data_IF_886662865548
#
_entry.id   IF_886662865548
#
_cell.length_a   1.000
_cell.length_b   1.000
_cell.length_c   1.000
_cell.angle_alpha   90.00
_cell.angle_beta   90.00
_cell.angle_gamma   90.00
#
_symmetry.space_group_name_H-M   'P 1'
#
loop_
_entity.id
_entity.type
_entity.pdbx_description
1 polymer ?
#
# COMPACT_ATOMS: atom_id res chain seq x y z
N UNK A 1 17.14 8.35 12.94
CA UNK A 1 16.24 7.42 13.11
C UNK A 1 16.82 6.19 12.79
N UNK A 2 16.13 5.24 13.63
CA UNK A 2 16.00 3.41 13.62
C UNK A 2 15.69 2.83 11.61
N UNK A 3 16.73 1.91 11.79
CA UNK A 3 16.02 0.89 10.56
C UNK A 3 15.38 0.09 10.39
N UNK A 4 14.16 0.64 10.09
CA UNK A 4 13.39 -0.34 10.86
C UNK A 4 13.15 -1.64 9.07
N UNK A 5 13.33 -1.53 8.13
CA UNK A 5 13.36 -2.12 7.08
C UNK A 5 14.75 -3.23 7.70
N UNK A 6 15.97 -2.73 7.66
CA UNK A 6 16.55 -3.97 8.51
C UNK A 6 16.32 -4.44 9.25
N UNK A 7 15.19 -4.13 10.34
CA UNK A 7 14.50 -5.32 11.47
C UNK A 7 13.90 -6.56 10.71
N UNK A 8 12.86 -5.41 9.58
CA UNK A 8 12.07 -6.51 9.20
C UNK A 8 12.19 -7.58 8.29
N UNK A 9 12.94 -7.16 7.14
CA UNK A 9 14.31 -7.94 6.55
C UNK A 9 14.64 -9.37 7.58
N UNK A 10 15.25 -8.99 8.48
CA UNK A 10 15.99 -10.01 9.26
C UNK A 10 14.43 -11.10 10.24
N UNK A 11 13.67 -10.15 10.48
CA UNK A 11 12.52 -10.99 10.49
C UNK A 11 11.77 -11.73 10.02
N UNK A 12 11.68 -11.64 8.59
CA UNK A 12 11.32 -12.55 7.55
C UNK A 12 12.01 -13.71 7.69
N UNK A 13 13.45 -13.20 7.19
CA UNK A 13 14.10 -13.99 6.95
C UNK A 13 14.70 -15.01 8.28
N UNK A 14 13.98 -14.78 9.53
CA UNK A 14 14.22 -15.63 10.44
C UNK A 14 15.92 -15.24 11.20
N UNK A 15 16.18 -14.04 10.86
CA UNK A 15 17.72 -14.38 11.04
C UNK A 15 18.17 -13.69 12.70
N UNK A 16 18.78 -13.66 13.09
CA UNK A 16 19.14 -13.05 13.74
C UNK A 16 20.34 -11.93 13.76
N UNK A 17 20.79 -10.72 15.03
CA UNK A 17 21.44 -9.49 15.07
C UNK A 17 22.83 -10.46 14.81
N UNK A 18 22.99 -11.38 15.66
CA UNK A 18 24.29 -12.31 16.28
C UNK A 18 24.76 -13.03 14.69
N UNK A 19 23.93 -13.86 14.20
CA UNK A 19 23.92 -14.67 13.34
C UNK A 19 24.57 -13.32 11.93
N UNK A 20 24.18 -12.36 11.70
CA UNK A 20 24.53 -11.68 10.51
C UNK A 20 25.71 -10.81 11.00
N UNK A 21 26.15 -10.69 11.96
CA UNK A 21 27.32 -10.47 12.64
C UNK A 21 28.53 -10.78 12.66
N UNK A 22 28.40 -12.46 12.92
CA UNK A 22 29.42 -13.80 12.50
C UNK A 22 29.97 -13.76 11.05
N UNK A 23 28.38 -13.74 10.32
CA UNK A 23 28.44 -13.98 8.78
C UNK A 23 29.03 -13.01 8.22
N UNK A 24 29.44 -11.42 8.99
CA UNK A 24 29.99 -10.35 7.93
C UNK A 24 31.01 -9.99 8.39
N UNK A 25 31.79 -10.84 9.88
CA UNK A 25 33.13 -11.11 10.80
C UNK A 25 32.30 -8.98 11.39
N UNK A 26 32.01 -8.92 12.19
CA UNK A 26 31.58 -7.70 12.83
C UNK A 26 31.07 -7.88 14.11
N UNK A 27 31.41 -7.09 15.36
CA UNK A 27 30.67 -7.30 16.15
C UNK A 27 29.20 -6.96 15.90
N UNK A 28 28.22 -7.80 17.27
CA UNK A 28 26.66 -7.66 17.26
C UNK A 28 26.68 -5.94 17.67
N UNK A 29 26.73 -5.18 18.79
CA UNK A 29 26.48 -4.36 18.62
C UNK A 29 26.69 -3.35 17.35
N UNK A 30 27.64 -3.76 16.60
CA UNK A 30 27.99 -2.94 15.26
C UNK A 30 26.32 -2.94 14.81
N UNK A 31 25.95 -4.31 14.27
CA UNK A 31 24.46 -4.50 13.37
C UNK A 31 23.59 -3.64 14.24
N UNK A 32 23.78 -3.80 15.83
CA UNK A 32 22.54 -3.46 16.72
C UNK A 32 22.59 -1.87 16.30
N UNK A 33 23.29 -1.23 16.19
CA UNK A 33 23.46 0.34 15.63
C UNK A 33 23.12 0.80 14.54
N UNK A 34 23.32 -0.24 13.26
CA UNK A 34 22.64 0.25 11.85
C UNK A 34 21.13 -0.12 12.79
N UNK A 35 20.22 -0.70 13.12
CA UNK A 35 18.94 -0.72 13.13
C UNK A 35 18.51 0.13 14.34
N UNK A 36 19.16 0.38 15.51
CA UNK A 36 18.40 0.89 16.55
C UNK A 36 18.86 2.91 16.19
N UNK A 37 20.22 3.02 15.39
CA UNK A 37 20.09 4.63 15.51
C UNK A 37 20.28 4.70 13.88
N UNK A 38 20.06 3.72 13.38
CA UNK A 38 20.05 3.68 11.55
C UNK A 38 21.50 4.83 10.56
N UNK A 39 22.46 3.61 11.57
CA UNK A 39 23.88 4.38 10.55
C UNK A 39 23.84 3.08 9.32
N UNK A 40 24.71 3.98 8.52
CA UNK A 40 24.71 3.44 7.64
C UNK A 40 25.95 2.60 7.14
N UNK A 41 26.27 1.24 7.12
CA UNK A 41 27.49 0.77 7.32
C UNK A 41 28.48 1.02 5.95
N UNK A 42 29.75 0.55 6.35
CA UNK A 42 30.76 0.86 4.72
C UNK A 42 29.70 -0.08 4.03
N UNK A 43 30.13 0.09 2.27
CA UNK A 43 29.67 -0.79 1.49
C UNK A 43 29.82 -1.95 1.19
N UNK A 44 31.20 -2.53 2.26
CA UNK A 44 31.57 -3.57 1.64
C UNK A 44 30.46 -4.97 2.73
N UNK A 45 29.73 -4.13 3.65
CA UNK A 45 29.06 -4.47 4.69
C UNK A 45 27.70 -4.32 4.54
N UNK A 46 27.09 -3.45 3.71
CA UNK A 46 25.93 -3.43 3.22
C UNK A 46 25.78 -4.13 2.07
N UNK A 47 26.31 -4.50 1.62
CA UNK A 47 26.57 -5.41 0.09
C UNK A 47 26.15 -7.20 0.61
N UNK A 48 27.42 -7.19 1.87
CA UNK A 48 27.16 -8.10 2.52
C UNK A 48 25.59 -8.97 2.83
N UNK A 49 25.28 -7.98 3.62
CA UNK A 49 24.10 -7.77 4.77
C UNK A 49 23.15 -8.16 3.67
N UNK A 50 22.68 -7.05 2.66
CA UNK A 50 21.49 -7.44 1.66
C UNK A 50 22.12 -8.44 0.73
N UNK A 51 23.26 -9.37 0.22
CA UNK A 51 23.24 -10.07 -0.06
C UNK A 51 23.03 -11.88 0.85
N UNK A 52 23.11 -11.80 2.06
CA UNK A 52 22.57 -13.06 3.20
C UNK A 52 21.44 -12.50 3.39
N UNK A 53 20.36 -11.45 3.26
CA UNK A 53 19.16 -11.29 3.71
C UNK A 53 18.70 -11.75 2.17
N UNK A 54 18.84 -11.90 1.30
CA UNK A 54 18.10 -11.76 -0.01
C UNK A 54 17.32 -10.55 -0.66
N UNK A 55 17.97 -9.35 0.42
CA UNK A 55 17.68 -7.89 -0.65
C UNK A 55 18.19 -7.04 -1.06
N UNK A 56 17.64 -6.30 -1.26
CA UNK A 56 18.28 -4.97 -2.39
C UNK A 56 19.39 -4.02 -1.41
N UNK A 57 20.90 -3.75 -1.57
CA UNK A 57 21.04 -2.75 -0.95
C UNK A 57 20.65 -1.56 -0.65
N UNK A 58 19.81 -1.05 -1.54
CA UNK A 58 19.06 0.17 -1.54
C UNK A 58 17.85 0.21 -1.07
N UNK A 59 17.39 -1.15 -0.92
CA UNK A 59 16.01 -1.25 -0.02
C UNK A 59 16.27 -1.02 1.52
N UNK A 60 17.51 -1.29 2.00
CA UNK A 60 18.14 -1.68 3.66
C UNK A 60 18.57 0.04 4.11
N UNK A 61 19.19 0.68 2.80
CA UNK A 61 20.14 1.95 2.74
C UNK A 61 19.74 2.92 2.01
N UNK A 62 18.34 3.18 1.56
CA UNK A 62 18.44 4.13 0.66
C UNK A 62 19.14 5.30 0.63
N UNK A 63 19.50 5.31 2.05
CA UNK A 63 20.07 7.03 2.19
C UNK A 63 21.95 7.04 1.97
N UNK A 64 22.31 5.15 1.42
CA UNK A 64 23.71 5.49 0.87
C UNK A 64 23.43 5.54 -0.51
N UNK A 65 22.34 5.80 -1.45
CA UNK A 65 22.21 6.45 -2.93
C UNK A 65 22.78 7.59 -2.97
N UNK A 66 23.41 7.63 -4.23
CA UNK A 66 23.26 9.20 -4.72
C UNK A 66 22.04 9.95 -5.07
N UNK A 67 22.12 10.70 -5.14
CA UNK A 67 20.43 11.70 -6.00
C UNK A 67 20.29 11.01 -7.22
N UNK A 68 21.26 10.89 -7.86
CA UNK A 68 21.36 10.04 -9.52
C UNK A 68 20.26 8.76 -9.58
N UNK A 69 21.09 7.84 -8.57
CA UNK A 69 20.50 6.44 -8.35
C UNK A 69 19.23 6.67 -7.70
N UNK A 70 18.91 7.33 -6.70
CA UNK A 70 17.54 7.53 -6.22
C UNK A 70 16.36 7.75 -7.30
N UNK A 71 16.66 9.01 -7.96
CA UNK A 71 16.06 9.49 -9.04
C UNK A 71 15.69 8.12 -9.90
N UNK A 72 16.78 7.80 -10.95
CA UNK A 72 16.70 6.15 -11.70
C UNK A 72 15.77 5.61 -11.00
N UNK A 73 16.16 5.04 -9.91
CA UNK A 73 14.84 3.75 -9.20
C UNK A 73 13.89 4.44 -9.28
N UNK A 74 13.30 5.86 -9.01
CA UNK A 74 12.35 6.05 -8.60
C UNK A 74 11.42 6.25 -10.34
N UNK A 75 12.18 6.71 -11.39
CA UNK A 75 11.57 6.50 -12.46
C UNK A 75 11.33 5.22 -13.17
N UNK A 76 11.93 4.05 -12.50
CA UNK A 76 11.64 2.80 -12.62
C UNK A 76 10.24 2.28 -12.10
N UNK A 77 9.76 3.45 -10.41
CA UNK A 77 8.63 2.79 -10.09
C UNK A 77 7.37 3.11 -10.60
N UNK A 78 7.60 4.27 -11.24
CA UNK A 78 6.51 5.09 -12.16
C UNK A 78 6.51 4.49 -13.37
N UNK A 79 5.15 3.70 -13.40
CA UNK A 79 4.62 3.08 -14.54
C UNK A 79 3.94 4.19 -15.67
N UNK A 80 3.11 4.99 -14.85
CA UNK A 80 2.52 6.49 -15.37
C UNK A 80 2.27 7.23 -14.81
N UNK A 81 1.18 8.11 -15.11
CA UNK A 81 0.66 9.37 -14.31
C UNK A 81 -0.91 9.77 -15.17
N UNK A 82 -1.88 9.75 -14.67
CA UNK A 82 -2.65 9.73 -15.72
C UNK A 82 -3.29 11.65 -14.96
N UNK A 83 -3.83 12.31 -15.36
CA UNK A 83 -4.36 13.76 -15.08
C UNK A 83 -5.36 13.86 -14.19
N UNK A 84 -5.96 12.79 -14.13
CA UNK A 84 -7.26 12.28 -13.51
C UNK A 84 -7.92 11.02 -13.77
N UNK A 85 -8.75 10.59 -12.80
CA UNK A 85 -9.29 9.09 -12.74
C UNK A 85 -9.68 8.86 -14.07
N UNK A 86 -10.50 9.63 -14.47
CA UNK A 86 -10.83 9.23 -16.20
C UNK A 86 -10.24 8.98 -17.09
N UNK A 87 -8.87 9.24 -16.49
CA UNK A 87 -7.96 9.49 -17.75
C UNK A 87 -7.70 7.81 -18.02
N UNK A 88 -8.08 7.14 -16.67
CA UNK A 88 -7.34 5.44 -16.60
C UNK A 88 -7.84 4.60 -17.39
N UNK A 89 -7.92 4.12 -18.63
CA UNK A 89 -8.54 3.36 -19.33
C UNK A 89 -9.36 2.48 -17.97
N UNK A 90 -10.79 2.32 -18.35
CA UNK A 90 -11.73 1.08 -17.94
C UNK A 90 -11.40 0.13 -17.58
N UNK A 91 -10.57 -0.73 -18.75
CA UNK A 91 -10.08 -2.01 -18.70
C UNK A 91 -8.81 -2.28 -17.69
N UNK A 92 -8.19 -1.24 -17.56
CA UNK A 92 -6.89 -1.24 -16.77
C UNK A 92 -7.42 -1.76 -15.55
N UNK A 93 -8.52 -0.97 -14.37
CA UNK A 93 -8.66 -1.49 -12.95
C UNK A 93 -9.19 -2.89 -13.37
N UNK A 94 -9.81 -3.54 -14.35
CA UNK A 94 -9.90 -5.30 -14.15
C UNK A 94 -9.22 -5.73 -14.39
N UNK A 95 -7.82 -5.42 -15.33
CA UNK A 95 -6.76 -6.42 -15.96
C UNK A 95 -5.71 -5.78 -14.43
N UNK A 96 -5.77 -4.98 -13.50
CA UNK A 96 -5.17 -4.62 -12.17
C UNK A 96 -5.24 -6.06 -11.64
N UNK A 97 -6.77 -5.74 -11.31
CA UNK A 97 -7.16 -7.10 -9.81
C UNK A 97 -7.48 -8.45 -10.52
N UNK A 98 -7.49 -8.59 -11.99
CA UNK A 98 -7.76 -10.07 -12.43
C UNK A 98 -6.16 -10.53 -12.22
N UNK A 99 -4.93 -9.22 -12.02
CA UNK A 99 -3.47 -10.17 -12.49
C UNK A 99 -3.09 -10.42 -10.77
N UNK A 100 -3.64 -10.22 -9.92
CA UNK A 100 -3.83 -10.73 -8.50
C UNK A 100 -3.35 -11.81 -8.33
N UNK A 101 -2.54 -12.40 -8.05
CA UNK A 101 -2.32 -13.34 -7.30
C UNK A 101 -2.13 -14.29 -5.61
N UNK A 102 -1.66 -12.92 -5.23
CA UNK A 102 -1.33 -12.68 -3.37
C UNK A 102 -2.23 -11.90 -2.36
N UNK A 103 -2.19 -10.89 -3.36
CA UNK A 103 -3.12 -10.20 -2.05
C UNK A 103 -3.39 -8.78 -2.70
N UNK A 104 -4.95 -8.28 -2.51
CA UNK A 104 -5.30 -6.85 -3.26
C UNK A 104 -5.57 -5.98 -1.86
N UNK A 105 -5.54 -4.80 -2.07
CA UNK A 105 -5.65 -3.96 -0.76
C UNK A 105 -6.27 -2.50 -1.68
N UNK A 106 -7.37 -2.33 -0.58
CA UNK A 106 -8.34 -1.13 -1.71
C UNK A 106 -8.13 -0.12 0.09
N UNK A 107 -7.65 1.22 -0.12
CA UNK A 107 -7.86 2.04 0.56
C UNK A 107 -8.48 3.13 0.65
N UNK A 108 -9.42 3.82 0.82
CA UNK A 108 -10.52 4.31 -0.34
C UNK A 108 -11.61 5.01 1.07
N UNK A 109 -11.92 6.39 1.06
CA UNK A 109 -13.44 6.51 1.56
C UNK A 109 -14.76 6.08 1.08
N UNK A 110 -14.88 5.91 0.09
CA UNK A 110 -16.56 4.98 -0.54
C UNK A 110 -16.19 4.23 -1.69
N UNK A 111 -14.90 4.57 -1.93
CA UNK A 111 -14.85 3.56 -3.19
C UNK A 111 -15.99 2.91 -3.99
N UNK A 112 -17.03 3.81 -4.22
CA UNK A 112 -18.59 3.83 -4.55
C UNK A 112 -18.22 3.35 -6.18
N UNK A 113 -17.47 3.78 -6.69
CA UNK A 113 -16.64 3.60 -8.73
C UNK A 113 -16.67 2.18 -8.83
N UNK A 114 -15.44 1.71 -8.13
CA UNK A 114 -15.87 0.25 -7.80
C UNK A 114 -16.55 -0.74 -7.72
N UNK A 115 -17.25 -0.40 -6.31
CA UNK A 115 -18.18 -1.07 -6.00
C UNK A 115 -19.25 -1.56 -7.08
N UNK A 116 -19.72 -0.26 -7.96
CA UNK A 116 -20.48 -0.10 -8.85
C UNK A 116 -20.52 -1.17 -10.05
N UNK A 117 -18.93 -1.20 -10.19
CA UNK A 117 -18.86 -2.00 -11.60
C UNK A 117 -18.52 -3.47 -10.96
N UNK A 118 -20.14 -4.11 -11.76
CA UNK A 118 -19.93 -5.63 -11.35
C UNK A 118 -19.15 -6.68 -12.24
N UNK A 119 -18.35 -6.17 -13.07
CA UNK A 119 -17.05 -6.60 -13.66
C UNK A 119 -16.42 -7.12 -12.37
N UNK A 120 -16.03 -5.68 -12.02
CA UNK A 120 -14.61 -5.72 -10.65
C UNK A 120 -14.91 -6.88 -9.55
N UNK A 121 -16.32 -6.28 -8.97
CA UNK A 121 -16.96 -7.00 -7.85
C UNK A 121 -16.64 -8.73 -8.40
N UNK A 122 -17.28 -8.98 -9.27
CA UNK A 122 -16.88 -10.64 -9.86
C UNK A 122 -15.37 -10.84 -9.98
N UNK A 123 -14.52 -9.85 -10.64
CA UNK A 123 -13.26 -10.10 -10.19
C UNK A 123 -12.74 -10.43 -8.99
N UNK A 124 -13.15 -10.00 -8.27
CA UNK A 124 -12.87 -10.15 -6.57
C UNK A 124 -13.08 -11.67 -6.28
N UNK A 125 -14.50 -11.44 -6.44
CA UNK A 125 -14.82 -12.98 -6.21
C UNK A 125 -14.33 -14.12 -6.60
N UNK A 126 -13.91 -13.95 -8.17
CA UNK A 126 -12.63 -15.21 -8.74
C UNK A 126 -11.27 -15.05 -8.15
N UNK A 127 -10.88 -14.20 -7.88
CA UNK A 127 -9.98 -13.82 -6.77
C UNK A 127 -9.45 -14.40 -5.62
N UNK A 128 -10.43 -13.88 -4.83
CA UNK A 128 -10.89 -14.84 -3.46
C UNK A 128 -11.38 -15.88 -3.75
N UNK A 129 -11.76 -16.92 -4.53
CA UNK A 129 -11.97 -18.42 -4.75
C UNK A 129 -10.48 -18.83 -5.24
N UNK A 130 -9.74 -17.82 -5.92
CA UNK A 130 -8.46 -18.49 -5.94
C UNK A 130 -7.51 -18.14 -5.02
N UNK A 131 -7.82 -18.18 -4.02
CA UNK A 131 -7.24 -18.03 -2.24
C UNK A 131 -6.51 -16.63 -2.17
N UNK A 132 -6.64 -15.53 -3.26
CA UNK A 132 -5.54 -14.04 -3.03
C UNK A 132 -6.42 -13.65 -2.03
N UNK A 133 -5.79 -13.01 -0.85
CA UNK A 133 -6.15 -12.03 -0.14
C UNK A 133 -6.66 -11.04 -0.32
N UNK A 134 -7.92 -10.59 0.15
CA UNK A 134 -8.30 -9.30 -0.33
C UNK A 134 -8.77 -8.35 1.12
N UNK A 135 -7.66 -7.08 1.13
CA UNK A 135 -8.33 -6.30 2.20
C UNK A 135 -8.93 -4.89 1.87
N UNK A 136 -9.99 -4.55 2.29
CA UNK A 136 -10.60 -3.51 2.21
C UNK A 136 -11.01 -2.13 2.85
N UNK A 137 -10.21 -0.95 3.00
CA UNK A 137 -10.75 -0.04 4.09
C UNK A 137 -11.53 1.10 3.64
N UNK A 138 -12.62 1.00 3.91
CA UNK A 138 -13.70 2.11 3.75
C UNK A 138 -13.57 3.46 4.33
N UNK A 139 -14.03 4.30 4.80
CA UNK A 139 -14.15 5.35 5.24
C UNK A 139 -15.25 4.60 6.84
N UNK A 140 -15.46 5.14 7.77
CA UNK A 140 -16.14 4.89 8.92
C UNK A 140 -17.24 5.73 8.55
N UNK A 141 -18.87 5.81 8.42
CA UNK A 141 -19.83 6.37 7.89
C UNK A 141 -20.14 7.56 8.96
N UNK A 142 -19.83 6.85 10.09
CA UNK A 142 -20.32 7.73 10.93
C UNK A 142 -19.68 8.43 11.48
N UNK A 143 -18.02 8.16 11.08
CA UNK A 143 -16.97 9.66 11.24
C UNK A 143 -16.86 10.72 11.06
N UNK A 144 -16.68 11.77 12.03
CA UNK A 144 -16.26 13.48 11.58
C UNK A 144 -15.20 13.43 10.18
N UNK A 145 -14.52 12.78 9.75
CA UNK A 145 -13.47 12.51 8.78
C UNK A 145 -14.22 12.47 7.54
N UNK A 146 -15.31 11.44 7.60
CA UNK A 146 -16.00 11.28 6.48
C UNK A 146 -17.22 12.23 6.37
N UNK A 147 -17.80 12.93 7.63
CA UNK A 147 -18.88 14.08 7.31
C UNK A 147 -17.82 15.32 6.71
N UNK A 148 -16.44 15.56 7.03
CA UNK A 148 -15.64 16.86 6.65
C UNK A 148 -15.29 16.28 5.57
N UNK A 149 -14.66 15.22 4.75
CA UNK A 149 -15.02 14.81 3.17
C UNK A 149 -15.90 15.02 2.37
N UNK A 150 -16.95 14.37 2.75
CA UNK A 150 -18.64 15.24 2.33
C UNK A 150 -19.05 16.68 2.10
N UNK A 151 -18.01 17.27 3.11
CA UNK A 151 -18.94 18.83 3.07
C UNK A 151 -17.37 19.27 1.78
N UNK A 152 -16.15 19.21 2.08
CA UNK A 152 -14.73 19.32 1.29
C UNK A 152 -15.42 19.19 -0.25
N UNK A 153 -16.11 18.13 -0.45
CA UNK A 153 -16.61 17.51 -1.80
C UNK A 153 -18.33 18.46 -2.37
N UNK A 154 -18.45 18.72 -1.69
CA UNK A 154 -20.03 19.56 -1.32
C UNK A 154 -21.07 18.56 -1.94
N UNK A 155 -21.03 17.18 -1.69
CA UNK A 155 -21.97 16.15 -1.16
C UNK A 155 -22.52 15.99 -0.07
N UNK A 156 -21.72 16.01 0.92
CA UNK A 156 -22.47 16.62 2.46
C UNK A 156 -22.45 15.13 3.39
N UNK A 157 -23.91 14.87 3.33
CA UNK A 157 -24.17 13.09 3.60
C UNK A 157 -23.77 12.00 2.59
N UNK A 158 -24.24 13.05 1.39
CA UNK A 158 -23.96 11.95 0.18
C UNK A 158 -22.39 11.15 0.75
N UNK A 159 -21.86 11.27 1.26
CA UNK A 159 -20.44 10.18 1.25
C UNK A 159 -20.20 9.17 2.29
N UNK A 160 -21.33 9.62 2.76
CA UNK A 160 -21.81 8.64 4.10
C UNK A 160 -22.43 7.47 3.48
N UNK A 161 -23.61 8.18 2.85
CA UNK A 161 -24.39 7.14 1.42
C UNK A 161 -23.78 6.28 0.71
N UNK A 162 -22.84 6.70 0.14
CA UNK A 162 -21.70 6.55 -0.72
C UNK A 162 -21.22 4.82 -0.16
N UNK A 163 -20.91 5.11 1.02
CA UNK A 163 -20.28 4.09 1.74
C UNK A 163 -21.16 3.05 2.26
N UNK A 164 -22.42 3.24 2.70
CA UNK A 164 -22.80 2.47 3.22
C UNK A 164 -23.67 1.39 1.78
N UNK A 165 -23.66 2.50 0.74
CA UNK A 165 -24.24 1.90 -0.84
C UNK A 165 -23.03 0.62 -1.30
N UNK A 166 -21.33 0.94 -1.20
CA UNK A 166 -20.90 -0.03 -1.77
C UNK A 166 -20.76 -1.04 -0.94
N UNK A 167 -21.21 -1.38 0.45
CA UNK A 167 -21.46 -2.63 1.23
C UNK A 167 -22.36 -2.97 0.83
N UNK A 168 -23.35 -2.85 0.35
CA UNK A 168 -24.56 -3.77 -0.27
C UNK A 168 -23.39 -4.40 -1.39
N UNK A 169 -23.37 -3.53 -2.29
CA UNK A 169 -22.57 -4.26 -3.21
C UNK A 169 -20.99 -5.63 -2.67
N UNK A 170 -20.53 -5.27 -2.11
CA UNK A 170 -19.67 -5.77 -1.24
C UNK A 170 -20.02 -6.99 -0.07
N UNK A 171 -21.46 -7.44 -0.48
CA UNK A 171 -22.29 -8.51 0.18
C UNK A 171 -21.96 -9.34 0.15
N UNK A 172 -21.86 -9.99 -0.93
CA UNK A 172 -21.28 -11.52 -1.61
C UNK A 172 -19.55 -11.86 -1.41
N UNK A 173 -18.80 -10.80 -1.40
CA UNK A 173 -17.60 -10.63 -0.82
C UNK A 173 -17.14 -11.27 0.17
N UNK A 174 -18.40 -10.59 1.36
CA UNK A 174 -18.02 -11.43 3.11
C UNK A 174 -18.17 -12.65 3.23
N UNK A 175 -18.37 -13.23 2.20
CA UNK A 175 -18.67 -14.91 2.58
C UNK A 175 -17.28 -15.66 2.39
N UNK A 176 -15.99 -15.25 1.78
CA UNK A 176 -15.11 -15.46 1.47
C UNK A 176 -14.05 -15.33 3.24
N UNK A 177 -13.78 -16.21 3.64
CA UNK A 177 -12.95 -16.46 4.87
C UNK A 177 -11.29 -15.18 4.40
N UNK A 178 -10.75 -15.12 3.16
CA UNK A 178 -9.78 -14.53 2.60
C UNK A 178 -10.29 -12.90 2.27
N UNK A 179 -11.61 -12.75 2.88
CA UNK A 179 -11.99 -11.17 2.31
C UNK A 179 -12.60 -10.45 3.62
N UNK A 180 -11.64 -9.36 3.96
CA UNK A 180 -12.09 -8.66 5.42
C UNK A 180 -12.64 -7.25 5.17
N UNK A 181 -13.09 -6.68 5.20
CA UNK A 181 -13.62 -5.42 5.11
C UNK A 181 -13.33 -4.37 6.62
N UNK A 182 -12.94 -3.72 6.62
CA UNK A 182 -12.94 -2.92 7.78
C UNK A 182 -13.28 -0.81 7.84
N UNK A 183 -13.35 -0.39 8.33
CA UNK A 183 -13.66 1.08 8.69
C UNK A 183 -12.60 1.73 9.72
N UNK A 184 -12.29 2.70 8.73
CA UNK A 184 -11.18 3.74 9.10
C UNK A 184 -11.90 5.22 9.03
N UNK A 185 -11.22 5.43 10.16
CA UNK A 185 -11.26 6.96 10.74
C UNK A 185 -10.23 7.70 10.57
N UNK A 186 -9.34 7.76 9.32
CA UNK A 186 -8.53 8.20 9.16
C UNK A 186 -8.77 9.71 7.83
N UNK A 187 -7.77 10.75 7.90
CA UNK A 187 -7.99 11.83 7.09
C UNK A 187 -6.99 11.30 5.73
N UNK A 188 -7.67 10.75 4.77
CA UNK A 188 -6.88 10.20 3.48
C UNK A 188 -6.78 11.24 2.27
N UNK A 189 -5.29 11.33 2.78
CA UNK A 189 -4.52 12.41 1.51
C UNK A 189 -4.26 11.54 0.02
N UNK A 190 -4.95 10.38 -0.34
CA UNK A 190 -5.02 9.07 -1.44
C UNK A 190 -5.64 8.40 -1.32
N UNK A 191 -6.10 7.90 -2.25
CA UNK A 191 -6.91 6.43 -2.30
C UNK A 191 -5.78 5.41 -2.98
N UNK A 192 -5.73 4.16 -2.26
CA UNK A 192 -5.06 3.16 -2.67
C UNK A 192 -5.61 1.95 -3.15
N UNK A 193 -5.14 1.48 -4.66
CA UNK A 193 -5.82 0.06 -4.97
C UNK A 193 -4.33 -0.36 -5.59
N UNK A 194 -4.31 -1.69 -4.99
CA UNK A 194 -2.97 -2.43 -4.68
C UNK A 194 -3.95 -3.51 -5.46
N UNK A 195 -2.67 -3.98 -6.23
CA UNK A 195 -2.79 -6.18 -6.88
C UNK A 195 -1.08 -6.44 -6.38
N UNK A 196 -0.99 -6.87 -5.71
CA UNK A 196 0.57 -7.84 -5.22
C UNK A 196 1.71 -6.45 -5.71
N UNK A 197 2.63 -6.36 -6.48
CA UNK A 197 3.63 -5.33 -6.89
C UNK A 197 3.03 -3.79 -7.71
N UNK A 198 1.77 -3.99 -7.85
CA UNK A 198 1.43 -3.05 -8.56
C UNK A 198 0.36 -1.87 -8.03
N UNK A 199 0.33 -0.87 -8.35
CA UNK A 199 -0.48 -0.09 -6.84
C UNK A 199 -1.21 1.27 -7.87
N UNK A 200 -2.08 1.96 -7.84
CA UNK A 200 -2.97 3.05 -8.91
C UNK A 200 -3.55 3.73 -7.24
N UNK A 201 -2.42 5.03 -7.36
CA UNK A 201 -2.86 5.91 -6.24
C UNK A 201 -3.67 7.03 -6.57
N UNK A 202 -4.62 7.23 -6.02
CA UNK A 202 -5.42 8.42 -6.73
C UNK A 202 -5.37 9.17 -5.59
N UNK A 203 -4.62 10.74 -6.05
CA UNK A 203 -4.66 11.86 -4.90
C UNK A 203 -6.16 12.77 -4.34
N UNK A 204 -5.59 13.11 -2.92
CA UNK A 204 -6.78 13.70 -2.87
C UNK A 204 -7.01 15.25 -2.98
N UNK A 205 -7.03 16.04 -4.14
CA UNK A 205 -6.98 17.50 -3.95
C UNK A 205 -7.94 18.43 -3.43
N UNK A 206 -8.03 19.14 -2.67
CA UNK A 206 -8.65 19.88 -1.89
C UNK A 206 -10.13 20.38 -2.34
N UNK A 207 -11.05 20.38 -2.24
CA UNK A 207 -12.34 21.23 -3.51
C UNK A 207 -12.62 20.34 -4.49
N UNK A 208 -11.89 19.14 -4.85
CA UNK A 208 -11.89 18.53 -6.14
C UNK A 208 -12.11 17.02 -5.48
N UNK A 209 -13.27 16.77 -6.44
CA UNK A 209 -14.01 15.09 -6.46
C UNK A 209 -12.40 14.55 -6.94
N UNK A 210 -12.25 12.88 -6.01
CA UNK A 210 -11.17 12.09 -6.57
C UNK A 210 -10.91 11.65 -8.04
N UNK A 211 -12.22 11.38 -8.30
CA UNK A 211 -12.51 11.11 -10.05
C UNK A 211 -11.78 12.43 -10.66
N UNK A 212 -11.71 13.88 -10.31
CA UNK A 212 -10.66 14.53 -11.34
C UNK A 212 -9.64 14.69 -10.77
N UNK A 213 -9.29 14.28 -9.76
CA UNK A 213 -7.91 14.09 -9.28
C UNK A 213 -6.56 13.29 -9.78
N UNK A 214 -5.11 13.56 -10.09
CA UNK A 214 -4.40 12.97 -10.44
C UNK A 214 -3.93 11.18 -10.39
N UNK A 215 -3.66 9.95 -10.96
CA UNK A 215 -3.61 8.92 -10.45
C UNK A 215 -2.26 8.62 -11.09
N UNK A 216 -0.94 8.16 -10.01
CA UNK A 216 -0.18 7.29 -10.44
C UNK A 216 -0.57 5.86 -10.44
N UNK A 217 0.00 5.29 -11.23
CA UNK A 217 -0.03 3.99 -11.15
C UNK A 217 1.71 3.92 -11.31
N UNK A 218 2.06 2.67 -10.26
CA UNK A 218 3.41 2.80 -9.10
C UNK A 218 3.39 1.08 -9.59
N UNK A 219 5.00 0.97 -9.47
CA UNK A 219 5.23 -0.52 -9.54
C UNK A 219 6.38 -0.77 -8.35
N UNK A 220 6.08 -1.13 -7.24
CA UNK A 220 7.32 -2.44 -6.55
C UNK A 220 8.55 -2.69 -7.02
N UNK A 221 9.40 -2.17 -6.95
CA UNK A 221 10.95 -2.43 -7.48
C UNK A 221 11.57 -2.36 -6.35
N UNK A 222 12.42 -3.52 -6.21
CA UNK A 222 14.04 -3.60 -5.63
C UNK A 222 14.57 -2.37 -5.42
N UNK A 223 14.58 -2.06 -3.97
CA UNK A 223 15.45 -0.68 -3.66
C UNK A 223 14.78 0.93 -4.29
N UNK A 224 13.07 0.55 -4.49
CA UNK A 224 11.83 1.48 -4.57
C UNK A 224 11.53 1.60 -3.04
N UNK A 225 10.82 2.97 -2.88
CA UNK A 225 10.98 3.53 -1.80
C UNK A 225 9.33 4.22 -2.04
N UNK A 226 8.66 4.50 -2.93
CA UNK A 226 7.88 5.39 -3.18
C UNK A 226 6.42 4.33 -3.35
N UNK A 227 6.54 3.39 -3.78
CA UNK A 227 5.40 1.81 -4.31
C UNK A 227 5.44 1.79 -2.12
N UNK A 228 6.77 1.62 -1.50
CA UNK A 228 6.66 1.10 -0.11
C UNK A 228 6.19 2.27 1.15
N UNK A 229 6.33 3.21 0.83
CA UNK A 229 5.01 4.48 0.99
C UNK A 229 4.37 4.30 1.30
N UNK A 230 3.48 4.17 -0.10
CA UNK A 230 1.74 3.87 0.43
C UNK A 230 1.35 2.30 0.57
N UNK A 231 1.99 1.66 1.00
CA UNK A 231 2.26 -0.05 1.43
C UNK A 231 2.12 0.41 2.76
N UNK A 232 3.02 0.80 3.07
CA UNK A 232 3.53 0.96 4.55
C UNK A 232 2.11 2.07 5.69
N UNK A 233 1.54 3.18 4.60
CA UNK A 233 0.53 3.93 4.73
C UNK A 233 -0.54 3.23 5.14
N UNK A 234 -0.94 1.98 3.94
CA UNK A 234 -2.21 0.96 3.94
C UNK A 234 -1.99 0.28 5.12
N UNK A 235 -1.41 -0.34 5.77
CA UNK A 235 -0.84 -1.13 6.77
C UNK A 235 -1.05 -0.05 7.80
N UNK A 236 -0.76 1.10 8.43
CA UNK A 236 -0.85 1.80 9.06
C UNK A 236 -2.20 2.22 9.51
N UNK A 237 -3.28 2.42 8.36
CA UNK A 237 -4.90 2.52 8.26
C UNK A 237 -5.57 1.22 9.04
N UNK A 238 -4.82 0.07 8.44
CA UNK A 238 -5.32 -1.67 9.13
C UNK A 238 -5.32 -1.80 10.21
N UNK A 239 -4.40 -1.06 10.95
CA UNK A 239 -4.05 -1.54 12.22
C UNK A 239 -4.66 -1.07 12.99
N UNK A 240 -5.33 0.17 12.84
CA UNK A 240 -5.96 0.82 13.37
C UNK A 240 -7.52 0.99 13.05
N UNK A 241 -7.99 0.38 12.03
CA UNK A 241 -9.50 0.10 11.44
C UNK A 241 -10.34 -1.04 12.17
N UNK A 242 -11.43 -0.88 12.40
CA UNK A 242 -11.79 -1.96 13.03
C UNK A 242 -12.90 -2.65 11.79
N UNK A 243 -13.16 -3.95 12.40
CA UNK A 243 -13.92 -4.77 11.41
C UNK A 243 -15.19 -4.55 11.02
N UNK A 244 -16.17 -4.73 9.73
CA UNK A 244 -17.52 -4.17 9.66
C UNK A 244 -18.25 -5.59 10.00
N UNK A 245 -19.26 -4.84 10.83
CA UNK A 245 -19.60 -5.53 11.81
C UNK A 245 -20.74 -6.44 10.52
N UNK A 246 -21.62 -7.91 10.72
CA UNK A 246 -22.00 -9.02 9.64
C UNK A 246 -23.34 -7.91 9.70
#
# INVERSE_FOLDING_TARGET
MANERLRTALLERGTTIVEVAEAIEVDAKTVERWITRGRVPYRKHRFAVAKLLGVEEAYLWPEAMTPAQTAAVSETEIVTVYPHRWAVPKDAWGRLFASARQEIDILVYSGIFIAQDTGIVRVFADRADAGVKIRMLLGDPDSPEVAQRGIDEGINDGMAAQIKTALVFYRSLRRHENVEIRFHRTVLYNSIYRADDQLLVNSHVYGTFASNAPVMHLRKVPGGTMAATYLNSFDSVWDQARPVES
#
